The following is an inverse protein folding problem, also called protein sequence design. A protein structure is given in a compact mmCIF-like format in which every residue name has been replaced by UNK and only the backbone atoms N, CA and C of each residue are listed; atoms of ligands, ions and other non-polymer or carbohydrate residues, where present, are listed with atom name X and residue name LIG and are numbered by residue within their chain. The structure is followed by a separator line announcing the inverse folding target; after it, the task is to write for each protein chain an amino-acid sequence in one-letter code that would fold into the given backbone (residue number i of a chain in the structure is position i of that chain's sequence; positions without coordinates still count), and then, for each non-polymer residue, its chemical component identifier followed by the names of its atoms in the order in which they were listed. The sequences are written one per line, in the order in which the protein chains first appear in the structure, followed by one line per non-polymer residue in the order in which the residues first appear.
data_IF_217030422655
#
_entry.id   IF_217030422655
#
_cell.length_a   1.000
_cell.length_b   1.000
_cell.length_c   1.000
_cell.angle_alpha   90.00
_cell.angle_beta   90.00
_cell.angle_gamma   90.00
#
_symmetry.space_group_name_H-M   'P 1'
#
loop_
_entity.id
_entity.type
_entity.pdbx_description
1 polymer ?
#
# COMPACT_ATOMS: atom_id res chain seq x y z
N UNK A 1 -2.71 -5.48 28.63
CA UNK A 1 -1.66 -5.81 29.68
C UNK A 1 -2.09 -5.33 31.08
N UNK A 2 -1.88 -3.74 30.92
CA UNK A 2 -2.11 -2.66 32.26
C UNK A 2 -2.92 -3.00 33.05
N UNK A 3 -4.54 -3.47 32.48
CA UNK A 3 -5.67 -3.74 33.20
C UNK A 3 -5.72 -4.73 33.91
N UNK A 4 -4.81 -5.64 33.31
CA UNK A 4 -4.37 -7.20 34.17
C UNK A 4 -3.42 -7.15 34.86
N UNK A 5 -2.53 -6.52 35.24
CA UNK A 5 -1.02 -6.79 35.60
C UNK A 5 -0.86 -5.77 36.71
N UNK A 6 -1.70 -4.28 36.09
CA UNK A 6 -1.15 -3.24 36.88
C UNK A 6 -0.11 -2.26 36.51
N UNK A 7 0.78 -3.05 35.75
CA UNK A 7 1.90 -2.41 35.30
C UNK A 7 1.89 -1.69 33.53
N UNK A 8 2.38 -0.75 33.71
CA UNK A 8 2.54 -0.42 31.96
C UNK A 8 3.52 -0.76 31.90
N UNK A 9 3.17 -0.53 30.10
CA UNK A 9 4.52 -1.24 29.18
C UNK A 9 5.31 0.63 28.69
N UNK A 10 6.52 0.43 28.86
CA UNK A 10 7.08 1.38 27.66
C UNK A 10 6.73 0.47 26.09
N UNK A 11 6.21 1.38 25.00
CA UNK A 11 6.29 0.61 23.99
C UNK A 11 7.47 1.87 23.12
N UNK A 12 7.45 1.31 21.98
CA UNK A 12 9.06 2.16 21.42
C UNK A 12 8.38 1.66 19.71
N UNK A 13 8.45 2.52 18.70
CA UNK A 13 8.37 1.80 17.75
C UNK A 13 8.90 2.75 16.34
N UNK A 14 9.39 2.43 15.76
CA UNK A 14 10.82 3.46 14.82
C UNK A 14 10.10 2.78 13.32
N UNK A 15 10.47 3.69 12.25
CA UNK A 15 10.37 3.75 10.80
C UNK A 15 11.37 2.39 10.14
N UNK A 16 12.24 2.26 10.63
CA UNK A 16 13.22 1.08 10.13
C UNK A 16 12.68 -0.50 10.60
N UNK A 17 12.26 -0.46 11.69
CA UNK A 17 11.93 -1.37 12.74
C UNK A 17 10.53 -1.84 12.06
N UNK A 18 9.37 -0.95 11.80
CA UNK A 18 8.17 -0.99 10.99
C UNK A 18 8.06 -1.59 10.15
N UNK A 19 8.74 -0.93 8.96
CA UNK A 19 9.44 -1.10 7.90
C UNK A 19 10.05 -2.47 7.17
N UNK A 20 10.96 -2.93 8.17
CA UNK A 20 11.04 -4.31 8.19
C UNK A 20 10.25 -5.16 8.30
N UNK A 21 9.61 -4.99 9.35
CA UNK A 21 8.85 -6.30 9.77
C UNK A 21 7.04 -5.94 8.94
N UNK A 22 7.13 -5.35 8.39
CA UNK A 22 5.82 -5.14 7.15
C UNK A 22 6.50 -5.87 5.83
N UNK A 23 7.83 -5.53 5.39
CA UNK A 23 8.03 -5.91 3.81
C UNK A 23 9.10 -7.25 3.92
N UNK A 24 9.25 -7.78 4.91
CA UNK A 24 10.42 -8.74 5.31
C UNK A 24 9.56 -10.00 4.70
N UNK A 25 8.29 -10.29 4.53
CA UNK A 25 7.47 -11.66 4.50
C UNK A 25 7.47 -11.40 2.65
N UNK A 26 7.74 -10.40 2.15
CA UNK A 26 7.37 -10.05 0.53
C UNK A 26 8.54 -9.75 -0.03
N UNK A 27 9.64 -9.22 0.64
CA UNK A 27 11.00 -8.31 0.07
C UNK A 27 12.21 -9.86 0.44
N UNK A 28 12.31 -9.80 1.73
CA UNK A 28 13.23 -10.50 2.18
C UNK A 28 13.84 -12.06 2.25
N UNK A 29 12.56 -12.88 1.05
CA UNK A 29 12.62 -13.96 1.36
C UNK A 29 14.12 -14.79 0.88
N UNK A 30 15.19 -13.98 0.08
CA UNK A 30 16.29 -14.59 0.25
C UNK A 30 17.52 -14.32 1.00
N UNK A 31 17.17 -13.47 2.35
CA UNK A 31 17.62 -13.22 3.59
C UNK A 31 16.95 -13.94 4.53
N UNK A 32 16.25 -14.67 4.57
CA UNK A 32 14.91 -15.46 5.60
C UNK A 32 16.20 -17.14 5.66
N UNK A 33 16.07 -17.58 5.16
CA UNK A 33 17.00 -18.67 5.19
C UNK A 33 18.51 -18.64 5.39
N UNK A 34 19.39 -19.16 5.83
CA UNK A 34 20.94 -19.19 6.64
C UNK A 34 21.46 -20.05 6.21
N UNK A 35 21.05 -21.27 6.29
CA UNK A 35 21.37 -22.51 5.61
C UNK A 35 21.81 -22.69 4.60
N UNK A 36 23.16 -23.16 4.49
CA UNK A 36 23.68 -23.29 2.68
C UNK A 36 22.75 -24.24 1.99
N UNK A 37 22.40 -25.56 3.16
CA UNK A 37 21.77 -26.71 2.58
C UNK A 37 20.04 -26.61 2.30
N UNK A 38 19.84 -25.31 2.79
CA UNK A 38 18.24 -24.78 2.09
C UNK A 38 18.18 -24.43 0.61
N UNK A 39 17.28 -25.23 0.16
CA UNK A 39 16.57 -24.24 -1.13
C UNK A 39 16.20 -22.93 -1.10
N UNK A 40 17.44 -22.10 -1.26
CA UNK A 40 16.90 -20.28 -1.51
C UNK A 40 15.80 -19.98 -2.89
N UNK A 41 14.68 -19.55 -2.39
CA UNK A 41 13.66 -19.00 -3.06
C UNK A 41 14.03 -17.67 -3.74
N UNK A 42 13.63 -17.20 -5.11
CA UNK A 42 14.16 -15.92 -5.45
C UNK A 42 13.14 -15.27 -5.05
N UNK A 43 13.51 -13.99 -4.88
CA UNK A 43 13.24 -12.54 -4.60
C UNK A 43 11.83 -12.30 -5.22
N UNK A 44 10.65 -12.39 -4.53
CA UNK A 44 9.34 -11.88 -5.12
C UNK A 44 9.67 -10.88 -5.98
N UNK A 45 10.48 -9.61 -5.31
CA UNK A 45 10.25 -8.85 -6.38
C UNK A 45 10.93 -8.67 -7.65
N UNK A 46 11.61 -9.81 -8.35
CA UNK A 46 12.61 -10.26 -9.59
C UNK A 46 10.80 -10.15 -9.87
N UNK A 47 9.94 -10.53 -9.86
CA UNK A 47 8.49 -11.36 -10.37
C UNK A 47 7.79 -10.13 -11.00
N UNK A 48 8.02 -8.54 -10.11
CA UNK A 48 7.40 -7.80 -10.22
C UNK A 48 7.68 -6.85 -11.39
N UNK A 49 6.86 -6.52 -12.21
CA UNK A 49 6.88 -5.38 -13.65
C UNK A 49 5.45 -5.11 -13.84
N UNK A 50 5.66 -3.64 -14.16
CA UNK A 50 4.78 -3.40 -14.64
C UNK A 50 4.30 -3.02 -16.01
N UNK A 51 3.57 -3.40 -16.60
CA UNK A 51 3.79 -3.77 -18.12
C UNK A 51 2.89 -2.55 -19.01
N UNK A 52 3.62 -2.36 -20.43
CA UNK A 52 2.85 -1.13 -20.92
C UNK A 52 1.64 -1.39 -21.77
N UNK A 53 0.86 -0.78 -21.95
CA UNK A 53 -0.48 -0.62 -22.92
C UNK A 53 -0.44 0.51 -23.68
N UNK A 54 -1.25 0.80 -24.65
CA UNK A 54 -1.23 1.49 -25.36
C UNK A 54 -1.74 3.42 -24.92
N UNK A 55 -2.64 3.09 -23.18
CA UNK A 55 -2.68 4.33 -22.73
C UNK A 55 -2.68 4.16 -21.58
N UNK A 56 -1.77 3.50 -20.83
CA UNK A 56 -1.06 3.21 -19.66
C UNK A 56 -0.41 2.16 -19.29
N UNK A 57 0.11 1.76 -17.72
CA UNK A 57 0.10 0.44 -17.19
C UNK A 57 -0.71 -0.33 -16.87
N UNK A 58 -0.55 -1.15 -16.53
CA UNK A 58 -0.96 -2.59 -16.00
C UNK A 58 0.04 -3.50 -15.12
N UNK A 59 -0.28 -3.65 -13.41
CA UNK A 59 0.24 -4.58 -13.02
C UNK A 59 -0.39 -5.70 -13.45
N UNK A 60 0.65 -7.03 -12.90
CA UNK A 60 0.19 -8.23 -13.79
C UNK A 60 0.51 -9.56 -12.76
N UNK A 61 0.22 -9.76 -12.53
CA UNK A 61 0.65 -11.66 -11.63
C UNK A 61 0.42 -13.06 -11.37
N UNK A 62 0.94 -13.57 -12.80
CA UNK A 62 0.57 -14.49 -12.92
C UNK A 62 1.25 -15.45 -12.59
N UNK A 63 1.14 -16.01 -10.93
CA UNK A 63 1.79 -16.54 -10.51
C UNK A 63 1.68 -18.21 -10.26
N UNK A 64 1.01 -18.76 -11.28
CA UNK A 64 0.29 -19.92 -11.28
C UNK A 64 0.68 -20.62 -12.51
N UNK A 65 0.46 -22.07 -12.71
CA UNK A 65 1.13 -22.37 -13.92
C UNK A 65 -0.51 -22.20 -14.79
N UNK A 66 -1.50 -22.40 -14.07
CA UNK A 66 -2.98 -22.27 -14.60
C UNK A 66 -2.94 -20.37 -15.11
N UNK A 67 -2.52 -19.68 -14.00
CA UNK A 67 -3.02 -18.44 -14.09
C UNK A 67 -2.13 -18.07 -15.55
N UNK A 68 -0.81 -18.61 -15.92
CA UNK A 68 0.02 -18.69 -17.07
C UNK A 68 -1.01 -18.93 -18.20
N UNK A 69 -0.99 -19.84 -18.08
CA UNK A 69 -1.83 -21.05 -19.44
C UNK A 69 -3.28 -20.00 -19.45
N UNK A 70 -4.32 -19.52 -18.75
CA UNK A 70 -5.40 -18.75 -19.09
C UNK A 70 -5.28 -16.66 -19.18
N UNK A 71 -3.58 -16.45 -19.10
CA UNK A 71 -3.56 -15.40 -19.38
C UNK A 71 -3.23 -15.66 -21.05
N UNK A 72 -2.42 -16.61 -21.94
CA UNK A 72 -1.75 -16.79 -23.25
C UNK A 72 -3.17 -17.28 -23.78
N UNK A 73 -4.38 -17.88 -23.25
CA UNK A 73 -5.93 -18.15 -23.72
C UNK A 73 -6.27 -16.99 -24.72
N UNK A 74 -6.75 -15.82 -23.45
CA UNK A 74 -7.30 -14.47 -23.42
C UNK A 74 -6.42 -13.46 -24.29
N UNK A 75 -5.30 -13.50 -24.81
CA UNK A 75 -4.26 -12.38 -24.62
C UNK A 75 -3.97 -13.20 -26.49
N UNK A 76 -3.11 -14.10 -25.96
CA UNK A 76 -2.19 -14.56 -27.13
C UNK A 76 -2.12 -15.99 -27.26
N UNK A 77 -2.61 -17.07 -28.18
CA UNK A 77 -2.87 -18.01 -27.18
C UNK A 77 -1.60 -19.24 -28.03
N UNK A 78 -0.94 -18.79 -29.18
CA UNK A 78 0.25 -19.14 -29.37
C UNK A 78 1.40 -18.96 -28.88
N UNK A 79 1.56 -18.06 -27.91
CA UNK A 79 2.67 -18.04 -26.83
C UNK A 79 2.62 -19.34 -25.82
N UNK A 80 1.44 -20.11 -25.45
CA UNK A 80 1.11 -21.29 -25.20
C UNK A 80 2.00 -22.27 -25.43
N UNK A 81 2.39 -22.22 -26.81
CA UNK A 81 3.20 -23.36 -27.51
C UNK A 81 4.88 -23.10 -26.86
N UNK A 82 5.17 -22.32 -25.77
CA UNK A 82 6.50 -22.07 -25.31
C UNK A 82 6.61 -22.97 -23.89
N UNK A 83 7.09 -24.48 -24.15
CA UNK A 83 6.61 -25.17 -23.23
C UNK A 83 7.63 -24.53 -22.05
N UNK A 84 8.79 -23.56 -22.22
CA UNK A 84 9.81 -23.14 -20.79
C UNK A 84 8.88 -22.17 -20.03
N UNK A 85 7.84 -22.03 -20.36
CA UNK A 85 7.00 -21.38 -19.63
C UNK A 85 5.49 -21.81 -18.37
N UNK A 86 5.42 -22.82 -19.13
CA UNK A 86 4.62 -24.17 -18.70
C UNK A 86 4.30 -24.14 -17.18
N UNK A 87 5.86 -23.89 -16.34
CA UNK A 87 5.24 -24.34 -15.05
C UNK A 87 6.48 -23.11 -14.32
N UNK A 88 6.39 -22.94 -12.99
CA UNK A 88 6.82 -22.07 -12.38
C UNK A 88 8.79 -21.59 -12.42
N UNK A 89 8.71 -23.07 -12.42
CA UNK A 89 10.36 -23.72 -12.51
C UNK A 89 11.08 -22.78 -13.67
N UNK A 90 10.37 -23.07 -14.81
CA UNK A 90 10.96 -22.92 -16.12
C UNK A 90 10.30 -21.20 -16.00
N UNK A 91 9.46 -20.27 -15.77
CA UNK A 91 8.91 -18.95 -15.82
C UNK A 91 10.55 -18.61 -14.84
N UNK A 92 10.82 -18.87 -13.79
CA UNK A 92 11.71 -18.61 -13.13
C UNK A 92 13.43 -18.93 -13.72
N UNK A 93 13.63 -19.71 -14.51
CA UNK A 93 14.77 -19.90 -14.75
C UNK A 93 14.90 -18.91 -16.39
N UNK A 94 14.26 -18.75 -16.82
CA UNK A 94 13.77 -17.98 -18.03
C UNK A 94 12.91 -16.32 -17.91
N UNK A 95 12.83 -15.71 -16.36
CA UNK A 95 12.41 -14.72 -15.58
C UNK A 95 12.11 -13.33 -16.90
N UNK A 96 13.36 -13.06 -17.17
CA UNK A 96 13.56 -11.78 -18.07
C UNK A 96 12.89 -12.16 -19.23
N UNK A 97 13.07 -13.45 -20.15
CA UNK A 97 12.38 -13.52 -21.69
C UNK A 97 10.92 -13.54 -21.16
N UNK A 98 10.50 -14.12 -20.33
CA UNK A 98 8.98 -14.38 -19.87
C UNK A 98 8.26 -13.01 -20.09
N UNK A 99 9.00 -12.08 -18.77
CA UNK A 99 8.36 -10.77 -18.71
C UNK A 99 8.68 -10.12 -19.50
N UNK A 100 9.71 -10.17 -20.57
CA UNK A 100 9.32 -9.18 -22.07
C UNK A 100 8.37 -9.97 -23.09
N UNK A 101 8.18 -11.35 -23.52
CA UNK A 101 6.84 -11.84 -23.49
C UNK A 101 5.28 -11.34 -23.35
N UNK A 102 5.39 -11.16 -22.04
CA UNK A 102 3.95 -10.72 -21.45
C UNK A 102 3.93 -9.35 -21.75
N UNK A 103 5.32 -8.46 -21.55
CA UNK A 103 5.16 -7.01 -22.00
C UNK A 103 4.86 -6.84 -23.65
N UNK A 104 5.22 -7.74 -24.79
CA UNK A 104 4.29 -7.55 -25.99
C UNK A 104 3.21 -8.42 -26.06
N UNK A 105 3.01 -9.26 -25.28
CA UNK A 105 1.42 -9.87 -25.19
C UNK A 105 0.74 -8.35 -24.80
N UNK A 106 0.26 -7.60 -23.84
CA UNK A 106 -0.21 -6.35 -23.78
C UNK A 106 0.25 -5.15 -24.23
N UNK A 107 1.34 -5.07 -24.96
CA UNK A 107 1.12 -3.82 -25.80
C UNK A 107 0.39 -3.19 -26.91
N UNK A 108 -0.07 -4.26 -27.75
CA UNK A 108 -1.27 -3.63 -28.49
C UNK A 108 -2.73 -3.52 -28.06
N UNK A 109 -3.06 -3.32 -26.88
CA UNK A 109 -4.22 -3.46 -26.10
C UNK A 109 -4.59 -2.02 -24.90
N UNK A 110 -5.38 -1.58 -24.95
CA UNK A 110 -5.88 -0.63 -23.88
C UNK A 110 -5.75 -1.00 -22.31
N UNK A 111 -5.47 -0.42 -21.34
CA UNK A 111 -5.32 -1.25 -19.90
C UNK A 111 -6.51 -1.58 -19.60
N UNK A 112 -7.65 -1.11 -20.13
CA UNK A 112 -9.26 -1.66 -19.75
C UNK A 112 -9.64 -2.90 -20.18
N UNK A 113 -8.83 -2.81 -21.65
CA UNK A 113 -9.05 -4.36 -22.28
C UNK A 113 -8.53 -5.64 -21.73
N UNK A 114 -7.22 -4.80 -21.43
CA UNK A 114 -6.04 -6.27 -20.96
C UNK A 114 -6.95 -6.51 -18.99
N UNK A 115 -7.19 -5.87 -18.61
CA UNK A 115 -8.33 -5.82 -17.22
C UNK A 115 -9.42 -6.60 -17.08
N UNK A 116 -10.05 -6.09 -18.19
CA UNK A 116 -11.03 -7.16 -18.24
C UNK A 116 -11.00 -8.59 -18.76
N UNK A 117 -10.25 -8.77 -19.73
CA UNK A 117 -9.96 -10.25 -20.29
C UNK A 117 -9.16 -11.00 -19.31
N UNK A 118 -8.12 -10.59 -18.49
CA UNK A 118 -7.67 -11.01 -17.23
C UNK A 118 -7.91 -11.14 -15.98
N UNK A 119 -8.97 -10.41 -15.74
CA UNK A 119 -9.70 -10.64 -14.82
C UNK A 119 -11.62 -12.04 -14.69
N UNK A 120 -11.79 -11.43 -15.71
CA UNK A 120 -12.81 -13.17 -16.63
C UNK A 120 -12.00 -13.90 -16.67
N UNK A 121 -10.47 -14.64 -16.85
CA UNK A 121 -9.67 -15.66 -17.03
C UNK A 121 -8.97 -15.90 -15.54
N UNK A 122 -9.68 -15.45 -14.87
CA UNK A 122 -9.48 -15.30 -13.14
C UNK A 122 -7.50 -15.24 -12.54
N UNK A 123 -7.28 -14.26 -13.66
CA UNK A 123 -5.92 -14.01 -13.38
C UNK A 123 -5.44 -12.44 -12.75
N UNK A 124 -4.97 -12.44 -12.07
CA UNK A 124 -4.62 -11.39 -11.12
C UNK A 124 -3.62 -10.11 -11.57
N UNK A 125 -4.75 -9.03 -11.65
CA UNK A 125 -4.51 -8.00 -12.88
C UNK A 125 -5.13 -6.98 -12.13
N UNK A 126 -4.06 -5.24 -12.53
CA UNK A 126 -4.45 -4.10 -11.96
C UNK A 126 -3.96 -3.05 -13.16
N UNK A 127 -5.11 -2.00 -13.16
CA UNK A 127 -4.61 -1.09 -14.17
C UNK A 127 -3.59 -0.40 -12.47
N UNK A 128 -2.85 0.57 -13.56
CA UNK A 128 -1.78 1.54 -12.17
C UNK A 128 -2.28 2.39 -12.41
N UNK A 129 -2.72 3.16 -11.25
CA UNK A 129 -3.54 4.21 -11.03
C UNK A 129 -2.45 6.01 -10.63
N UNK A 130 -2.82 6.64 -11.14
CA UNK A 130 -1.66 7.59 -11.37
C UNK A 130 -2.08 7.86 -9.80
N UNK A 131 -1.32 8.36 -8.62
CA UNK A 131 -1.68 8.72 -7.56
C UNK A 131 -2.31 9.95 -7.16
N UNK A 132 -2.30 10.87 -8.27
CA UNK A 132 -2.98 11.95 -8.16
C UNK A 132 -4.48 12.05 -8.49
N UNK A 133 -4.80 10.89 -9.17
CA UNK A 133 -6.24 10.70 -9.30
C UNK A 133 -6.90 9.16 -8.65
N UNK A 134 -6.01 8.95 -7.48
CA UNK A 134 -6.24 8.15 -6.73
C UNK A 134 -7.74 8.27 -6.07
N UNK A 135 -8.18 9.42 -6.25
CA UNK A 135 -9.21 9.90 -4.79
C UNK A 135 -10.80 10.14 -5.31
N UNK A 136 -10.55 9.73 -7.62
CA UNK A 136 -11.68 9.55 -8.46
C UNK A 136 -11.36 8.17 -8.70
N UNK A 137 -11.23 7.29 -8.17
CA UNK A 137 -11.31 5.78 -8.38
C UNK A 137 -12.57 5.33 -7.54
N UNK A 138 -13.53 4.72 -7.95
CA UNK A 138 -14.97 4.04 -8.31
C UNK A 138 -14.79 3.22 -6.40
N UNK A 139 -13.74 2.36 -6.33
CA UNK A 139 -13.73 1.65 -5.37
C UNK A 139 -13.61 2.34 -4.00
N UNK A 140 -12.71 3.18 -4.39
CA UNK A 140 -12.40 4.45 -2.76
C UNK A 140 -13.20 5.33 -2.51
N UNK A 141 -14.09 5.66 -3.88
CA UNK A 141 -15.63 6.33 -3.52
C UNK A 141 -16.33 5.45 -3.02
N UNK A 142 -17.07 4.02 -3.93
CA UNK A 142 -17.79 3.29 -2.78
C UNK A 142 -17.55 2.97 -1.59
N UNK A 143 -16.24 3.10 -0.94
CA UNK A 143 -15.89 2.19 0.17
C UNK A 143 -15.88 3.08 1.64
N UNK A 144 -15.97 4.71 0.98
CA UNK A 144 -15.78 5.82 1.93
C UNK A 144 -14.31 6.14 2.27
N UNK A 145 -13.32 5.61 1.94
CA UNK A 145 -11.96 5.32 2.58
C UNK A 145 -11.29 6.96 2.76
N UNK A 146 -11.80 7.67 1.24
CA UNK A 146 -11.27 9.44 2.15
C UNK A 146 -12.55 9.60 2.67
N UNK A 147 -12.41 10.86 3.16
CA UNK A 147 -13.24 12.12 3.61
C UNK A 147 -13.35 13.62 3.61
N UNK A 148 -14.17 13.96 3.95
CA UNK A 148 -13.67 15.45 3.82
C UNK A 148 -14.15 16.11 4.90
N UNK A 149 -13.34 17.09 5.58
CA UNK A 149 -13.48 17.92 6.70
C UNK A 149 -13.12 19.69 6.37
N UNK A 150 -13.72 20.14 7.74
CA UNK A 150 -13.44 22.04 7.59
C UNK A 150 -12.04 21.77 8.37
N UNK A 151 -10.76 22.53 7.83
CA UNK A 151 -9.84 22.61 8.60
C UNK A 151 -9.54 24.29 8.98
N UNK A 152 -9.66 24.76 10.04
CA UNK A 152 -9.90 26.34 10.62
C UNK A 152 -8.97 27.14 9.92
N UNK A 153 -7.74 26.88 9.31
CA UNK A 153 -7.40 27.78 8.76
C UNK A 153 -7.26 27.49 7.10
N UNK A 154 -6.80 25.93 6.83
CA UNK A 154 -6.67 25.11 5.24
C UNK A 154 -8.58 25.42 4.51
N UNK A 155 -9.10 25.37 4.79
CA UNK A 155 -10.52 25.48 4.64
C UNK A 155 -10.71 23.82 4.49
N UNK A 156 -10.99 23.59 3.11
CA UNK A 156 -11.49 22.18 2.88
C UNK A 156 -10.24 21.48 2.59
N UNK A 157 -10.19 20.27 3.57
CA UNK A 157 -9.26 19.12 3.36
C UNK A 157 -9.71 17.56 3.40
N UNK A 158 -9.23 16.76 2.52
CA UNK A 158 -9.43 15.60 2.32
C UNK A 158 -8.72 14.83 2.79
N UNK A 159 -8.62 13.24 3.35
CA UNK A 159 -7.90 12.73 4.24
C UNK A 159 -8.06 11.51 4.17
N UNK A 160 -7.18 10.23 4.46
CA UNK A 160 -7.75 8.95 4.34
C UNK A 160 -8.48 9.10 6.03
N UNK A 161 -9.79 8.40 6.15
CA UNK A 161 -10.16 7.52 7.59
C UNK A 161 -9.10 6.68 7.91
N UNK A 162 -9.10 6.08 9.37
CA UNK A 162 -8.16 5.44 9.74
C UNK A 162 -8.60 3.73 9.03
N UNK A 163 -7.33 2.92 8.65
CA UNK A 163 -7.68 2.14 8.41
C UNK A 163 -8.44 0.86 9.00
N UNK A 164 -8.28 1.14 10.17
CA UNK A 164 -9.23 0.21 11.03
C UNK A 164 -10.92 0.50 11.18
N UNK A 165 -11.24 -0.08 10.83
CA UNK A 165 -12.99 0.20 10.62
C UNK A 165 -13.79 -0.35 11.59
N UNK A 166 -14.38 0.33 12.40
CA UNK A 166 -15.28 -0.63 14.19
C UNK A 166 -16.57 -0.21 13.45
N UNK A 167 -16.97 -1.58 13.02
CA UNK A 167 -19.11 -1.32 12.83
C UNK A 167 -19.38 -0.81 13.67
N UNK A 168 -20.11 -0.09 13.23
CA UNK A 168 -21.41 0.98 14.48
C UNK A 168 -20.51 1.67 15.00
N UNK A 169 -19.84 2.46 14.97
CA UNK A 169 -18.80 3.43 15.58
C UNK A 169 -18.24 4.35 14.18
N UNK A 170 -19.09 5.65 14.57
CA UNK A 170 -18.93 6.86 13.77
C UNK A 170 -17.37 7.56 13.92
N UNK A 171 -16.20 7.57 13.57
CA UNK A 171 -15.25 8.02 14.04
C UNK A 171 -15.11 10.05 13.53
N UNK A 172 -15.35 10.49 14.58
CA UNK A 172 -15.68 12.30 14.17
C UNK A 172 -14.17 11.98 13.95
N UNK A 173 -13.62 12.57 12.66
CA UNK A 173 -12.27 13.41 12.44
C UNK A 173 -12.31 14.63 12.50
N UNK A 174 -11.20 15.08 14.10
CA UNK A 174 -10.86 16.30 13.98
C UNK A 174 -9.80 16.75 13.22
N UNK A 175 -10.09 17.63 13.12
CA UNK A 175 -8.89 18.63 11.74
C UNK A 175 -7.79 18.79 13.19
N UNK A 176 -6.47 18.74 12.46
CA UNK A 176 -4.98 19.09 13.36
C UNK A 176 -5.08 20.72 14.08
N UNK A 177 -4.47 20.63 15.00
CA UNK A 177 -4.88 21.38 15.60
C UNK A 177 -3.94 22.99 15.21
N UNK A 178 -4.37 24.19 15.19
CA UNK A 178 -3.41 25.45 15.00
C UNK A 178 -1.76 25.24 16.00
N UNK A 179 -1.09 25.42 15.70
CA UNK A 179 0.66 25.64 16.48
C UNK A 179 0.38 26.32 17.63
N UNK A 180 0.37 25.36 19.00
CA UNK A 180 0.35 26.44 20.42
C UNK A 180 -1.61 26.13 21.02
N UNK A 181 -2.19 25.93 19.93
CA UNK A 181 -3.93 25.55 20.29
C UNK A 181 -4.00 25.22 21.55
N UNK A 182 -3.49 23.92 21.91
CA UNK A 182 -3.21 23.22 23.32
C UNK A 182 -2.45 23.80 24.38
N UNK A 183 -1.38 24.76 24.02
CA UNK A 183 -0.57 25.17 24.95
C UNK A 183 -1.05 25.78 26.31
N UNK A 184 -2.32 26.45 26.22
CA UNK A 184 -3.08 26.98 27.45
C UNK A 184 -3.81 25.76 28.47
N UNK A 185 -4.33 25.14 27.99
CA UNK A 185 -4.55 24.10 28.55
C UNK A 185 -3.94 22.79 28.75
N UNK A 186 -3.03 22.76 28.44
CA UNK A 186 -1.20 21.46 29.04
C UNK A 186 -1.24 22.19 30.21
N UNK A 187 -0.49 23.59 29.83
CA UNK A 187 0.01 24.05 31.22
C UNK A 187 -0.78 24.47 32.27
N UNK A 188 -2.24 24.41 31.73
CA UNK A 188 -2.88 24.78 33.21
C UNK A 188 -3.03 23.20 34.15
N UNK A 189 -3.20 22.32 33.06
CA UNK A 189 -3.05 20.78 33.60
C UNK A 189 -1.83 20.42 34.69
N UNK A 190 -1.08 20.78 33.94
CA UNK A 190 0.54 20.66 34.79
C UNK A 190 0.71 21.70 35.66
N UNK A 191 -0.21 22.28 36.21
CA UNK A 191 -0.17 23.34 37.58
C UNK A 191 0.03 24.72 37.11
N UNK A 192 0.24 25.09 35.99
CA UNK A 192 0.60 26.98 35.74
C UNK A 192 -0.60 27.30 36.05
N UNK A 193 -0.44 28.53 36.68
CA UNK A 193 -1.86 29.58 36.93
C UNK A 193 -1.94 30.61 35.59
N UNK A 194 -3.01 30.82 35.10
CA UNK A 194 -3.38 31.95 34.13
C UNK A 194 -2.31 33.01 34.09
N UNK A 195 -1.77 33.63 34.95
CA UNK A 195 -0.82 34.58 35.30
C UNK A 195 0.68 33.83 34.70
N UNK A 196 0.99 32.71 35.14
CA UNK A 196 2.20 31.83 34.01
C UNK A 196 1.96 31.43 33.15
N UNK A 197 1.00 31.38 32.63
CA UNK A 197 0.85 31.00 31.16
C UNK A 197 0.73 32.38 30.35
N UNK A 198 0.03 33.21 30.85
CA UNK A 198 0.39 34.57 30.36
C UNK A 198 1.26 35.40 30.15
N UNK A 199 2.41 35.20 31.16
CA UNK A 199 3.79 35.78 31.27
C UNK A 199 4.76 34.66 29.89
N UNK A 200 4.37 33.39 30.18
CA UNK A 200 5.22 32.71 28.73
C UNK A 200 4.81 32.91 28.12
N UNK A 201 3.57 32.95 27.49
CA UNK A 201 3.23 34.03 26.05
C UNK A 201 3.74 35.04 25.81
N UNK A 202 3.81 36.17 26.34
CA UNK A 202 4.55 37.34 26.12
C UNK A 202 5.69 37.74 25.79
N UNK A 203 5.79 36.55 26.89
CA UNK A 203 7.71 36.54 26.53
C UNK A 203 8.48 35.59 25.01
N UNK A 204 6.94 34.92 24.92
CA UNK A 204 7.37 34.04 23.51
C UNK A 204 7.64 32.92 23.56
N UNK A 205 7.98 32.24 24.53
CA UNK A 205 8.52 31.27 25.31
C UNK A 205 7.39 29.90 24.77
N UNK A 206 6.27 30.18 24.75
CA UNK A 206 5.16 29.48 24.52
C UNK A 206 3.82 30.14 23.61
N UNK A 207 3.74 29.31 22.28
CA UNK A 207 2.59 29.90 21.70
C UNK A 207 1.27 29.73 22.22
#
# INVERSE_FOLDING_TARGET
HRERSGNGSFVQTNMIESNLAFVWSDVMMDCTLLDDDVQHLPNVLNSYRLYGCTDGLVAIAPGTDKHWQSMCEVLQPEVYDEQRYHTSVGRGEHNKEWMDTIDQMVKPYQVATVVDRLQSAEVPVAPVMDPHLVHTDPHIEATGMLTESEHPVAGKIRHPRPAAHYLGVELELIPAPKQGEHTGEILREIGFSDHQVAELTNLGHVK
#
